data_IF_272925899469
#
_entry.id   IF_272925899469
#
_cell.length_a   1.000
_cell.length_b   1.000
_cell.length_c   1.000
_cell.angle_alpha   90.00
_cell.angle_beta   90.00
_cell.angle_gamma   90.00
#
_symmetry.space_group_name_H-M   'P 1'
#
loop_
_entity.id
_entity.type
_entity.pdbx_description
1 polymer ?
#
# COMPACT_ATOMS: atom_id res chain seq x y z
N UNK A 1 -16.12 -9.09 -21.60
CA UNK A 1 -15.56 -9.07 -22.03
C UNK A 1 -15.82 -8.37 -22.05
N UNK A 2 -15.96 -9.04 -21.59
CA UNK A 2 -15.25 -8.62 -21.32
C UNK A 2 -15.44 -8.78 -21.02
N UNK A 3 -15.74 -8.79 -20.83
CA UNK A 3 -15.09 -8.45 -20.76
C UNK A 3 -14.89 -8.97 -20.51
N UNK A 4 -14.76 -9.37 -19.45
CA UNK A 4 -14.22 -9.04 -19.65
C UNK A 4 -14.69 -8.73 -19.45
N UNK A 5 -14.77 -8.72 -19.08
CA UNK A 5 -14.56 -8.61 -19.07
C UNK A 5 -14.90 -8.18 -18.73
N UNK A 6 -14.72 -8.44 -18.87
CA UNK A 6 -14.45 -8.12 -18.78
C UNK A 6 -15.04 -8.60 -18.42
N UNK A 7 -14.97 -8.63 -18.10
CA UNK A 7 -14.97 -8.02 -18.16
C UNK A 7 -15.04 -7.91 -17.89
N UNK A 8 -15.18 -7.59 -17.46
CA UNK A 8 -14.29 -7.73 -17.51
C UNK A 8 -15.27 -7.55 -17.41
N UNK A 9 -15.42 -7.61 -17.41
CA UNK A 9 -15.80 -7.39 -17.85
C UNK A 9 -16.38 -7.17 -17.74
N UNK A 10 -16.62 -7.02 -17.84
CA UNK A 10 -16.99 -6.97 -18.13
C UNK A 10 -16.97 -6.45 -17.95
N UNK A 11 -17.85 -6.42 -17.75
CA UNK A 11 -18.18 -6.31 -17.38
C UNK A 11 -17.80 -6.22 -16.84
N UNK A 12 -17.83 -5.76 -16.96
CA UNK A 12 -18.38 -5.33 -16.34
C UNK A 12 -18.77 -4.52 -16.72
N UNK A 13 -18.76 -4.72 -15.73
CA UNK A 13 -18.88 -3.60 -16.43
C UNK A 13 -19.46 -3.17 -16.05
N UNK A 14 -20.06 -3.17 -16.21
CA UNK A 14 -19.88 -2.51 -15.82
C UNK A 14 -20.70 -1.97 -15.32
N UNK A 15 -20.69 -1.92 -14.41
CA UNK A 15 -21.31 -1.71 -14.31
C UNK A 15 -20.93 -1.26 -14.34
N UNK A 16 -21.61 -0.94 -13.62
CA UNK A 16 -21.31 -0.85 -12.88
C UNK A 16 -20.97 -0.22 -12.81
N UNK A 17 -21.31 0.69 -12.37
CA UNK A 17 -20.87 1.08 -12.13
C UNK A 17 -20.40 1.64 -10.72
N UNK A 18 -20.08 1.16 -10.42
CA UNK A 18 -19.12 0.97 -9.21
C UNK A 18 -18.39 2.09 -8.75
N UNK A 19 -17.60 2.20 -7.76
CA UNK A 19 -16.96 3.49 -7.81
C UNK A 19 -15.63 2.75 -8.20
N UNK A 20 -15.13 2.54 -8.66
CA UNK A 20 -13.79 2.32 -9.53
C UNK A 20 -12.19 2.78 -8.74
N UNK A 21 -12.85 3.90 -8.33
CA UNK A 21 -11.54 4.59 -7.83
C UNK A 21 -11.55 5.35 -6.25
N UNK A 22 -11.99 3.81 -5.80
CA UNK A 22 -11.99 4.26 -4.13
C UNK A 22 -10.51 3.90 -3.78
N UNK A 23 -9.63 4.62 -2.80
CA UNK A 23 -8.50 4.51 -2.78
C UNK A 23 -8.12 3.22 -2.06
N UNK A 24 -7.10 2.80 -2.19
CA UNK A 24 -6.63 1.74 -1.01
C UNK A 24 -5.31 2.06 -0.76
N UNK A 25 -5.34 1.60 0.85
CA UNK A 25 -4.46 1.69 1.88
C UNK A 25 -3.33 0.86 2.02
N UNK A 26 -2.24 1.17 1.81
CA UNK A 26 -1.00 0.43 1.95
C UNK A 26 -0.43 0.56 3.39
N UNK A 27 -0.53 -0.76 4.17
CA UNK A 27 -0.23 -0.36 5.49
C UNK A 27 0.91 -1.51 6.36
N UNK A 28 1.85 -0.79 6.48
CA UNK A 28 2.81 -1.03 7.27
C UNK A 28 2.81 -1.07 8.89
N UNK A 29 2.78 -2.46 9.38
CA UNK A 29 2.88 -3.59 10.62
C UNK A 29 3.54 -3.75 11.25
N UNK A 30 4.03 -3.26 12.44
CA UNK A 30 5.04 -3.25 13.15
C UNK A 30 5.78 -5.05 13.08
N UNK A 31 6.97 -5.21 13.25
CA UNK A 31 7.69 -6.15 13.07
C UNK A 31 8.87 -6.14 14.06
N UNK A 32 9.07 -7.50 14.49
CA UNK A 32 10.90 -7.16 15.23
C UNK A 32 11.79 -7.83 14.64
N UNK A 33 12.20 -7.86 13.11
CA UNK A 33 12.99 -7.81 12.12
C UNK A 33 13.27 -7.18 12.00
N UNK A 34 12.93 -6.10 11.38
CA UNK A 34 13.47 -5.21 10.76
C UNK A 34 14.29 -3.82 11.87
N UNK A 35 14.98 -3.35 11.25
CA UNK A 35 15.58 -2.59 12.51
C UNK A 35 14.57 -1.17 12.23
N UNK A 36 14.63 -0.05 13.16
CA UNK A 36 13.84 0.67 12.80
C UNK A 36 14.49 2.04 11.08
N UNK A 37 16.42 1.85 11.67
CA UNK A 37 16.92 2.38 10.38
C UNK A 37 16.48 1.94 9.52
N UNK A 38 16.40 0.80 9.35
CA UNK A 38 15.83 -0.31 7.94
C UNK A 38 14.51 -0.38 7.34
N UNK A 39 13.75 0.02 8.12
CA UNK A 39 12.40 0.26 7.81
C UNK A 39 12.28 1.88 7.36
N UNK A 40 12.95 3.09 7.86
CA UNK A 40 12.95 4.50 7.18
C UNK A 40 13.56 4.15 5.97
N UNK A 41 15.28 3.43 5.38
CA UNK A 41 15.47 3.14 4.26
C UNK A 41 14.95 2.78 3.12
N UNK A 42 14.29 1.59 3.84
CA UNK A 42 13.29 1.03 2.75
C UNK A 42 11.67 1.77 2.30
N UNK A 43 11.50 2.32 3.44
CA UNK A 43 10.28 3.22 2.52
C UNK A 43 10.43 4.76 1.76
N UNK A 44 11.88 5.02 2.22
CA UNK A 44 12.24 6.29 1.61
C UNK A 44 12.55 5.79 0.29
N UNK A 45 12.93 4.30 -0.27
CA UNK A 45 13.81 4.08 -1.38
C UNK A 45 12.44 3.49 -2.00
N UNK A 46 12.03 2.68 -1.86
CA UNK A 46 10.46 2.13 -2.32
C UNK A 46 9.75 2.98 -2.89
N UNK A 47 9.49 3.75 -2.12
CA UNK A 47 7.98 4.72 -2.25
C UNK A 47 8.69 6.64 -2.83
N UNK A 48 7.94 6.33 -4.27
CA UNK A 48 8.38 7.62 -4.76
C UNK A 48 7.61 9.04 -3.52
N UNK A 49 8.39 9.79 -3.62
CA UNK A 49 8.25 11.02 -3.23
C UNK A 49 8.05 10.76 -2.00
N UNK A 50 8.72 10.01 -0.60
CA UNK A 50 8.76 9.62 0.39
C UNK A 50 9.72 10.29 0.91
N UNK A 51 10.02 11.30 1.97
CA UNK A 51 10.57 11.97 2.31
C UNK A 51 11.11 10.55 3.93
N UNK A 52 12.56 11.40 4.08
CA UNK A 52 13.09 10.68 5.43
C UNK A 52 12.16 11.00 6.64
N UNK A 53 11.59 12.22 6.43
CA UNK A 53 10.57 12.95 7.61
C UNK A 53 9.52 12.07 7.80
N UNK A 54 8.66 11.61 6.40
CA UNK A 54 7.88 11.13 6.73
C UNK A 54 7.74 10.12 6.88
N UNK A 55 8.77 9.28 6.43
CA UNK A 55 9.37 7.63 6.34
C UNK A 55 9.54 7.66 8.12
N UNK A 56 10.02 8.50 8.24
CA UNK A 56 10.93 8.45 10.17
C UNK A 56 9.45 8.47 10.86
N UNK A 57 8.15 9.45 10.65
CA UNK A 57 6.84 9.28 11.24
C UNK A 57 6.32 8.07 11.14
N UNK A 58 6.14 7.11 9.44
CA UNK A 58 5.53 6.24 9.31
C UNK A 58 6.08 4.82 10.43
N UNK A 59 7.27 4.77 10.58
CA UNK A 59 8.25 4.19 11.35
C UNK A 59 6.97 4.34 12.71
N UNK A 60 7.65 5.34 13.39
CA UNK A 60 7.45 5.57 14.73
C UNK A 60 5.57 4.83 14.72
N UNK A 61 5.05 5.51 13.99
CA UNK A 61 3.65 5.02 13.77
C UNK A 61 3.33 3.90 13.95
N UNK A 62 3.91 3.18 13.46
CA UNK A 62 3.84 1.40 13.39
C UNK A 62 3.89 0.98 14.25
N UNK A 63 5.34 1.25 14.89
CA UNK A 63 5.99 1.07 15.88
C UNK A 63 5.34 0.93 17.26
N UNK A 64 4.65 2.49 17.41
CA UNK A 64 4.13 2.51 19.03
C UNK A 64 2.43 1.76 18.66
N UNK A 65 1.29 2.32 17.29
CA UNK A 65 0.25 1.76 17.37
C UNK A 65 0.37 0.72 17.02
N UNK A 66 0.81 -0.15 16.71
CA UNK A 66 0.94 -1.75 16.00
C UNK A 66 0.86 -1.72 14.43
N UNK A 67 0.82 -0.48 13.42
CA UNK A 67 0.35 -0.20 12.09
C UNK A 67 0.45 1.37 11.50
N UNK A 68 0.51 1.42 10.59
CA UNK A 68 1.26 3.01 10.32
C UNK A 68 0.40 2.94 8.41
N UNK A 69 -0.66 3.61 8.19
CA UNK A 69 -0.53 4.10 6.70
C UNK A 69 0.83 4.89 6.17
N UNK A 70 0.91 4.03 4.55
CA UNK A 70 2.48 4.05 4.17
C UNK A 70 1.70 5.21 2.69
N UNK A 71 0.82 4.97 2.18
CA UNK A 71 0.41 5.63 1.39
C UNK A 71 -1.20 4.86 0.77
N UNK A 72 -2.16 6.25 0.81
CA UNK A 72 -3.18 6.24 0.00
C UNK A 72 -3.55 6.07 -1.75
N UNK A 73 -3.51 5.32 -2.42
CA UNK A 73 -3.73 5.42 -3.78
C UNK A 73 -4.58 4.44 -4.60
N UNK A 74 -4.90 4.14 -5.83
CA UNK A 74 -5.94 3.55 -6.62
C UNK A 74 -4.67 1.59 -6.54
N UNK A 75 -5.56 0.69 -6.16
CA UNK A 75 -5.66 -0.17 -5.84
C UNK A 75 -4.26 -1.15 -6.77
N UNK A 76 -4.14 -0.40 -8.13
CA UNK A 76 -2.98 -1.08 -8.85
C UNK A 76 -1.70 -0.78 -8.04
N UNK A 77 -1.65 0.40 -7.59
CA UNK A 77 -0.15 1.18 -7.48
C UNK A 77 -0.28 0.33 -5.63
N UNK A 78 -1.08 0.33 -5.28
CA UNK A 78 -1.44 0.14 -3.73
C UNK A 78 -0.75 -1.55 -4.03
N UNK A 79 -0.96 -2.52 -4.63
CA UNK A 79 -0.18 -3.92 -5.04
C UNK A 79 1.21 -3.60 -5.10
N UNK A 80 1.87 -2.20 -6.19
CA UNK A 80 2.92 -2.61 -6.71
C UNK A 80 3.90 -1.97 -5.65
N UNK A 81 3.11 -1.20 -4.72
CA UNK A 81 4.14 -0.98 -3.22
C UNK A 81 4.23 -2.05 -2.44
N UNK A 82 3.08 -2.66 -2.35
CA UNK A 82 3.20 -3.90 -1.19
C UNK A 82 3.41 -5.07 -1.94
N UNK A 83 3.82 -5.44 -3.17
CA UNK A 83 4.92 -5.70 -3.59
C UNK A 83 6.16 -5.68 -3.06
N UNK A 84 6.30 -4.59 -3.79
CA UNK A 84 8.07 -4.07 -3.43
C UNK A 84 8.23 -3.76 -1.48
N UNK A 85 7.07 -3.61 -0.68
CA UNK A 85 8.27 -3.63 0.51
C UNK A 85 7.75 -5.04 0.76
N UNK A 86 7.13 -5.73 -0.03
CA UNK A 86 7.14 -7.43 0.81
C UNK A 86 8.63 -7.65 0.32
N UNK A 87 8.86 -7.57 -0.74
CA UNK A 87 10.37 -7.89 -1.40
C UNK A 87 11.19 -7.41 -0.91
N UNK A 88 11.30 -6.40 -0.07
CA UNK A 88 12.36 -5.68 1.38
C UNK A 88 12.35 -6.31 2.59
N UNK A 89 11.11 -6.92 2.89
CA UNK A 89 11.43 -7.86 3.77
C UNK A 89 10.48 -7.41 5.20
N UNK A 90 9.69 -6.45 4.47
CA UNK A 90 8.65 -5.40 5.86
C UNK A 90 7.48 -6.35 5.63
N UNK A 91 6.57 -6.40 7.00
CA UNK A 91 5.18 -6.70 7.10
C UNK A 91 4.42 -5.68 7.03
N UNK A 92 3.79 -5.57 5.45
CA UNK A 92 2.89 -5.23 4.98
C UNK A 92 1.37 -5.36 4.36
N UNK A 93 0.54 -4.62 3.98
CA UNK A 93 -1.42 -5.13 3.55
C UNK A 93 -1.32 -4.39 2.84
N UNK A 94 -2.41 -4.27 2.25
CA UNK A 94 -3.49 -3.41 1.54
C UNK A 94 -4.78 -3.57 1.87
N UNK A 95 -5.54 -2.33 1.64
CA UNK A 95 -6.86 -2.86 2.43
C UNK A 95 -7.82 -1.93 1.85
N UNK A 96 -9.05 -2.31 1.30
CA UNK A 96 -10.03 -1.02 0.78
C UNK A 96 -10.07 0.50 2.04
N UNK A 97 -9.46 1.68 1.22
CA UNK A 97 -9.67 3.05 2.10
C UNK A 97 -11.58 3.48 2.04
N UNK A 98 -11.73 4.11 2.88
CA UNK A 98 -13.02 4.43 3.02
C UNK A 98 -13.58 5.44 2.66
#
# INVERSE_FOLDING_TARGET
>A
MTTKQIKRAEGIRTHIKTKPDLPWNVILHNDWENSMLRVVIILKGAIPGMTLKKATKIMWDAHTAGKALVKSCHKELAELYEERLLAKGLTVSIEPGG
#
